data_IF_949129294456
#
_entry.id   IF_949129294456
#
_cell.length_a   1.000
_cell.length_b   1.000
_cell.length_c   1.000
_cell.angle_alpha   90.00
_cell.angle_beta   90.00
_cell.angle_gamma   90.00
#
_symmetry.space_group_name_H-M   'P 1'
#
loop_
_entity.id
_entity.type
_entity.pdbx_description
1 polymer ?
#
# COMPACT_ATOMS: atom_id res chain seq x y z
N UNK A 1 22.07 26.63 26.54
CA UNK A 1 22.81 25.96 25.15
C UNK A 1 23.85 25.68 25.16
N UNK A 2 24.68 26.56 25.50
CA UNK A 2 26.26 26.51 25.72
C UNK A 2 26.98 25.21 25.78
N UNK A 3 26.27 24.38 27.18
CA UNK A 3 26.84 23.66 27.74
C UNK A 3 27.03 22.20 26.90
N UNK A 4 26.12 21.98 25.56
CA UNK A 4 26.00 20.46 24.91
C UNK A 4 26.53 21.08 23.63
N UNK A 5 27.54 22.20 23.19
CA UNK A 5 27.65 22.48 22.34
C UNK A 5 28.95 21.27 21.87
N UNK A 6 29.95 20.74 22.65
CA UNK A 6 31.13 19.68 22.21
C UNK A 6 30.65 18.37 21.96
N UNK A 7 29.41 18.11 22.29
CA UNK A 7 28.66 16.92 21.90
C UNK A 7 28.01 16.89 20.90
N UNK A 8 27.21 17.90 20.71
CA UNK A 8 25.88 17.92 19.33
C UNK A 8 26.75 18.65 18.13
N UNK A 9 26.91 18.17 17.43
CA UNK A 9 27.78 18.94 15.69
C UNK A 9 26.45 19.22 15.08
N UNK A 10 25.44 18.96 14.76
CA UNK A 10 24.10 18.29 14.17
C UNK A 10 23.07 18.54 14.43
N UNK A 11 22.04 18.67 14.78
CA UNK A 11 20.88 18.63 14.80
C UNK A 11 19.33 18.98 14.26
N UNK A 12 18.86 18.60 13.27
CA UNK A 12 17.89 19.01 12.44
C UNK A 12 16.39 17.97 12.59
N UNK A 13 15.68 18.67 12.85
CA UNK A 13 14.41 18.52 12.78
C UNK A 13 13.71 18.89 11.69
N UNK A 14 12.92 17.55 10.88
CA UNK A 14 12.15 18.19 9.66
C UNK A 14 10.86 17.57 9.70
N UNK A 15 9.80 18.66 9.58
CA UNK A 15 8.51 18.02 9.57
C UNK A 15 7.95 18.34 8.11
N UNK A 16 6.84 17.84 7.39
CA UNK A 16 6.35 17.77 6.51
C UNK A 16 5.10 16.91 6.07
N UNK A 17 4.30 17.70 5.26
CA UNK A 17 3.01 16.92 4.90
C UNK A 17 2.32 17.90 4.27
N UNK A 18 1.60 16.95 3.29
CA UNK A 18 0.86 17.15 1.85
C UNK A 18 -0.12 16.24 1.36
N UNK A 19 -0.88 16.46 0.90
CA UNK A 19 -1.61 15.94 0.06
C UNK A 19 -1.37 15.96 -1.72
N UNK A 20 -1.41 14.84 -1.98
CA UNK A 20 -1.33 14.37 -3.93
C UNK A 20 -2.34 13.90 -4.26
N UNK A 21 -3.20 14.32 -5.40
CA UNK A 21 -4.15 13.98 -6.17
C UNK A 21 -3.47 12.84 -7.13
N UNK A 22 -4.44 11.66 -7.67
CA UNK A 22 -3.88 10.91 -8.66
C UNK A 22 -5.35 10.71 -9.72
N UNK A 23 -4.73 10.37 -10.88
CA UNK A 23 -6.09 10.63 -11.93
C UNK A 23 -5.53 9.58 -12.82
N UNK A 24 -5.95 8.61 -12.38
CA UNK A 24 -5.67 7.20 -13.53
C UNK A 24 -6.72 6.89 -14.48
N UNK A 25 -5.18 7.06 -15.57
CA UNK A 25 -5.61 7.00 -16.91
C UNK A 25 -6.48 5.64 -17.78
N UNK A 26 -7.00 6.14 -18.89
CA UNK A 26 -8.21 5.21 -18.72
C UNK A 26 -9.36 4.97 -18.33
N UNK A 27 -9.74 5.59 -17.42
CA UNK A 27 -10.66 5.51 -16.45
C UNK A 27 -11.75 6.27 -16.25
N UNK A 28 -12.90 6.60 -17.08
CA UNK A 28 -13.97 7.39 -17.15
C UNK A 28 -15.14 7.50 -16.53
N UNK A 29 -15.94 8.25 -16.01
CA UNK A 29 -17.12 8.04 -15.52
C UNK A 29 -18.18 8.34 -16.53
N UNK A 30 -17.80 7.86 -17.58
CA UNK A 30 -18.86 7.71 -18.88
C UNK A 30 -18.85 6.72 -19.53
N UNK A 31 -19.98 6.22 -19.80
CA UNK A 31 -19.95 5.29 -20.64
C UNK A 31 -18.76 5.36 -22.50
N UNK A 32 -17.90 4.49 -22.21
CA UNK A 32 -17.07 4.61 -23.15
C UNK A 32 -17.50 3.22 -24.27
N UNK A 33 -17.62 3.68 -25.59
CA UNK A 33 -17.99 2.30 -26.48
C UNK A 33 -16.44 2.18 -27.53
N UNK A 34 -15.99 1.02 -27.32
CA UNK A 34 -14.65 0.57 -28.15
C UNK A 34 -15.42 0.23 -29.98
N UNK A 35 -14.69 1.05 -30.58
CA UNK A 35 -14.84 0.28 -31.67
C UNK A 35 -14.27 -0.77 -32.32
N UNK A 36 -14.76 -1.71 -33.11
CA UNK A 36 -13.76 -2.47 -33.55
C UNK A 36 -14.95 -3.10 -34.55
N UNK A 37 -13.76 -4.19 -35.75
CA UNK A 37 -14.73 -4.60 -36.59
C UNK A 37 -14.44 -6.05 -36.61
N UNK A 38 -15.94 -6.38 -37.14
CA UNK A 38 -16.60 -7.59 -36.98
C UNK A 38 -15.46 -8.99 -37.43
N UNK A 39 -15.27 -10.20 -37.34
CA UNK A 39 -14.13 -10.84 -38.33
C UNK A 39 -14.79 -11.59 -39.14
N UNK A 40 -15.79 -11.43 -39.05
CA UNK A 40 -16.87 -12.22 -40.33
C UNK A 40 -16.99 -11.19 -41.64
N UNK A 41 -17.71 -10.37 -41.39
CA UNK A 41 -17.88 -9.37 -42.18
C UNK A 41 -17.15 -7.72 -42.48
N UNK A 42 -16.57 -7.71 -41.76
CA UNK A 42 -15.23 -6.46 -41.70
C UNK A 42 -16.49 -5.43 -41.04
N UNK A 43 -17.83 -5.90 -41.03
CA UNK A 43 -18.30 -4.19 -40.31
C UNK A 43 -18.05 -3.83 -39.31
N UNK A 44 -18.28 -2.68 -38.85
CA UNK A 44 -17.98 -1.78 -37.93
C UNK A 44 -18.93 -1.85 -36.53
N UNK A 45 -17.81 -2.56 -35.15
CA UNK A 45 -18.50 -2.84 -34.56
C UNK A 45 -18.62 -2.12 -33.36
N UNK A 46 -19.39 -1.76 -31.81
CA UNK A 46 -19.34 -0.91 -31.02
C UNK A 46 -19.36 -2.17 -29.77
N UNK A 47 -18.11 -2.19 -28.89
CA UNK A 47 -18.53 -2.79 -27.59
C UNK A 47 -18.44 -2.26 -26.47
N UNK A 48 -19.53 -2.34 -25.56
CA UNK A 48 -19.38 -1.80 -24.51
C UNK A 48 -18.54 -2.63 -23.30
N UNK A 49 -17.56 -2.22 -22.26
CA UNK A 49 -16.54 -2.96 -21.63
C UNK A 49 -16.90 -3.01 -20.31
N UNK A 50 -17.12 -1.82 -19.84
CA UNK A 50 -17.12 -1.51 -18.66
C UNK A 50 -18.42 -0.07 -18.31
N UNK A 51 -19.06 -0.82 -17.20
CA UNK A 51 -20.05 0.27 -16.89
C UNK A 51 -19.74 1.33 -16.08
N UNK A 52 -20.94 2.72 -16.67
CA UNK A 52 -20.21 3.73 -16.39
C UNK A 52 -20.68 3.96 -14.75
N UNK A 53 -19.51 4.98 -13.95
CA UNK A 53 -19.54 5.42 -12.88
C UNK A 53 -19.51 6.96 -12.29
N UNK A 54 -20.67 7.57 -12.78
CA UNK A 54 -20.72 9.03 -12.27
C UNK A 54 -20.20 9.46 -11.03
N UNK A 55 -20.13 8.38 -9.85
CA UNK A 55 -19.43 8.73 -8.63
C UNK A 55 -18.01 8.17 -8.14
N UNK A 56 -17.45 7.87 -9.67
CA UNK A 56 -15.97 7.62 -9.29
C UNK A 56 -15.10 9.25 -9.11
N UNK A 57 -14.01 9.14 -8.09
CA UNK A 57 -13.56 10.13 -7.19
C UNK A 57 -11.74 10.16 -7.80
N UNK A 58 -10.88 10.93 -7.64
CA UNK A 58 -9.70 11.15 -7.86
C UNK A 58 -9.39 10.05 -6.44
N UNK A 59 -7.99 9.51 -6.77
CA UNK A 59 -7.44 9.04 -5.73
C UNK A 59 -6.30 10.04 -4.81
N UNK A 60 -6.63 9.89 -3.72
CA UNK A 60 -5.72 11.22 -2.86
C UNK A 60 -5.19 10.60 -1.87
N UNK A 61 -4.00 11.02 -1.39
CA UNK A 61 -2.89 10.48 -0.37
C UNK A 61 -2.29 11.46 0.33
N UNK A 62 -2.65 11.54 1.42
CA UNK A 62 -1.92 11.98 2.66
C UNK A 62 -0.81 11.59 2.80
N UNK A 63 0.03 12.79 3.10
CA UNK A 63 1.73 12.03 3.08
C UNK A 63 1.97 13.08 4.73
N UNK A 64 2.36 12.31 5.69
CA UNK A 64 3.21 13.07 6.74
C UNK A 64 3.83 12.43 7.09
N UNK A 65 5.39 13.33 7.66
CA UNK A 65 6.70 12.37 7.60
C UNK A 65 7.53 13.77 8.81
N UNK A 66 7.79 13.10 9.68
CA UNK A 66 8.98 13.91 10.53
C UNK A 66 10.23 13.14 10.53
N UNK A 67 11.33 13.84 10.61
CA UNK A 67 12.80 13.45 10.52
C UNK A 67 13.62 14.15 11.17
N UNK A 68 14.99 13.49 12.13
CA UNK A 68 15.50 13.89 12.90
C UNK A 68 16.97 13.53 12.35
N UNK A 69 17.92 14.11 11.82
CA UNK A 69 19.28 14.72 11.63
C UNK A 69 20.06 14.77 12.05
N UNK A 70 20.95 13.93 12.99
CA UNK A 70 21.79 14.09 14.28
C UNK A 70 23.14 14.15 14.09
N UNK A 71 24.35 15.25 14.26
CA UNK A 71 25.32 14.60 13.91
C UNK A 71 25.97 14.86 15.12
N UNK A 72 26.77 13.84 16.11
CA UNK A 72 27.79 14.12 17.54
C UNK A 72 29.10 13.65 17.35
N UNK A 73 29.74 14.39 17.88
CA UNK A 73 30.99 14.27 18.94
C UNK A 73 32.09 14.66 17.18
N UNK A 74 31.95 16.06 17.03
CA UNK A 74 32.27 16.46 16.05
C UNK A 74 32.33 15.63 14.48
N UNK A 75 30.94 15.02 14.57
CA UNK A 75 30.26 13.74 12.96
C UNK A 75 30.99 13.10 13.07
N UNK A 76 31.36 12.21 14.15
CA UNK A 76 31.88 10.87 14.73
C UNK A 76 30.84 10.17 14.50
N UNK A 77 29.82 10.22 14.88
CA UNK A 77 28.44 9.71 14.91
C UNK A 77 27.26 10.20 14.30
N UNK A 78 27.04 10.03 13.42
CA UNK A 78 25.75 10.74 12.40
C UNK A 78 24.59 9.72 12.13
N UNK A 79 23.74 10.33 11.74
CA UNK A 79 22.04 9.59 11.41
C UNK A 79 21.10 10.28 11.02
N UNK A 80 20.23 9.58 10.88
CA UNK A 80 18.54 10.42 10.07
C UNK A 80 17.65 9.24 10.89
N UNK A 81 16.83 9.57 11.92
CA UNK A 81 15.69 9.26 12.06
C UNK A 81 14.27 9.68 11.19
N UNK A 82 13.69 8.97 10.58
CA UNK A 82 12.44 9.28 9.99
C UNK A 82 11.32 8.30 10.39
N UNK A 83 10.15 8.59 11.30
CA UNK A 83 9.09 8.21 10.90
C UNK A 83 7.89 8.85 9.61
N UNK A 84 7.23 7.96 9.01
CA UNK A 84 5.69 8.93 8.33
C UNK A 84 4.87 7.59 8.27
N UNK A 85 3.57 8.48 7.94
CA UNK A 85 2.43 8.26 8.17
C UNK A 85 1.96 8.38 6.31
N UNK A 86 1.43 7.55 5.80
CA UNK A 86 0.54 7.73 4.51
C UNK A 86 -0.91 6.97 4.31
N UNK A 87 -1.72 7.80 4.01
CA UNK A 87 -3.02 6.97 3.87
C UNK A 87 -3.36 7.62 2.49
N UNK A 88 -4.03 6.73 1.61
CA UNK A 88 -4.45 6.86 0.39
C UNK A 88 -5.87 6.31 0.65
N UNK A 89 -6.84 6.95 -0.32
CA UNK A 89 -8.11 7.13 -0.22
C UNK A 89 -8.55 6.85 -1.68
N UNK A 90 -9.76 6.52 -1.62
CA UNK A 90 -10.53 6.47 -2.71
C UNK A 90 -9.40 5.51 -4.02
N UNK A 91 -9.05 4.69 -3.95
CA UNK A 91 -8.27 3.78 -4.18
C UNK A 91 -8.92 3.12 -5.66
N UNK A 92 -8.81 3.04 -6.83
CA UNK A 92 -9.75 2.64 -7.70
C UNK A 92 -9.18 1.05 -8.21
N UNK A 93 -10.45 0.35 -8.32
CA UNK A 93 -10.85 -1.08 -8.26
C UNK A 93 -11.45 -1.49 -9.83
N UNK A 94 -11.14 -2.26 -10.35
CA UNK A 94 -12.11 -2.86 -11.56
C UNK A 94 -12.67 -4.69 -10.22
N UNK A 95 -13.92 -4.35 -10.76
CA UNK A 95 -14.40 -5.28 -9.91
C UNK A 95 -15.76 -6.07 -11.24
N UNK A 96 -15.78 -7.13 -11.50
CA UNK A 96 -16.36 -7.73 -12.67
C UNK A 96 -18.07 -7.78 -12.24
N UNK A 97 -18.51 -7.46 -13.24
CA UNK A 97 -20.29 -7.57 -12.79
C UNK A 97 -21.01 -8.98 -13.69
N UNK A 98 -22.37 -9.03 -13.07
CA UNK A 98 -22.90 -10.26 -13.24
C UNK A 98 -23.21 -9.82 -15.28
N UNK A 99 -22.91 -11.09 -16.19
CA UNK A 99 -23.30 -10.63 -17.47
C UNK A 99 -24.91 -10.23 -18.03
N UNK A 100 -25.96 -10.42 -16.40
CA UNK A 100 -26.78 -9.91 -16.90
C UNK A 100 -27.17 -8.14 -16.70
N UNK A 101 -26.40 -7.47 -16.48
CA UNK A 101 -26.14 -5.93 -16.15
C UNK A 101 -25.65 -6.03 -17.88
N UNK A 102 -25.17 -6.65 -18.70
CA UNK A 102 -24.65 -5.86 -19.68
C UNK A 102 -23.42 -5.77 -20.26
N UNK A 103 -23.15 -5.60 -18.97
CA UNK A 103 -21.72 -5.18 -18.51
C UNK A 103 -20.46 -6.29 -17.86
N UNK A 104 -19.19 -6.03 -18.23
CA UNK A 104 -18.57 -7.02 -17.73
C UNK A 104 -17.85 -6.47 -16.71
N UNK A 105 -17.41 -5.72 -16.55
CA UNK A 105 -16.85 -4.87 -15.12
C UNK A 105 -17.27 -3.30 -15.02
N UNK A 106 -16.87 -2.88 -13.87
CA UNK A 106 -16.84 -2.14 -13.23
C UNK A 106 -16.39 -0.91 -12.58
N UNK A 107 -15.26 -0.16 -12.94
CA UNK A 107 -14.47 0.77 -12.40
C UNK A 107 -14.64 1.64 -11.03
N UNK A 108 -14.65 1.64 -9.89
CA UNK A 108 -15.25 2.32 -8.55
C UNK A 108 -13.71 2.15 -7.60
N UNK A 109 -14.27 2.90 -6.89
CA UNK A 109 -13.33 3.75 -5.73
C UNK A 109 -13.58 2.78 -4.47
N UNK A 110 -12.69 1.53 -4.03
CA UNK A 110 -13.08 0.42 -3.52
C UNK A 110 -12.38 0.11 -2.18
N UNK A 111 -10.79 1.04 -1.69
CA UNK A 111 -10.24 0.99 -0.92
C UNK A 111 -9.62 2.18 -0.59
N UNK A 112 -9.39 2.15 1.00
CA UNK A 112 -8.50 3.09 1.46
C UNK A 112 -7.15 2.70 2.50
N UNK A 113 -6.19 2.33 1.61
CA UNK A 113 -4.59 2.26 2.07
C UNK A 113 -4.12 2.61 3.25
N UNK A 114 -3.91 2.37 4.42
CA UNK A 114 -2.45 2.98 5.05
C UNK A 114 -1.04 2.38 5.42
N UNK A 115 0.08 3.54 5.07
CA UNK A 115 1.39 2.54 5.35
C UNK A 115 1.42 4.16 6.68
N UNK A 116 2.92 2.92 7.09
CA UNK A 116 3.69 3.94 8.52
C UNK A 116 4.51 3.24 8.94
N UNK A 117 5.95 3.76 8.80
CA UNK A 117 7.20 3.33 9.03
C UNK A 117 7.98 4.17 9.92
N UNK A 118 8.77 3.59 10.19
CA UNK A 118 10.35 4.31 10.79
C UNK A 118 11.25 3.79 10.17
N UNK A 119 12.18 4.96 9.65
CA UNK A 119 13.33 4.38 8.90
C UNK A 119 14.88 5.11 9.75
N UNK A 120 15.51 4.22 9.97
CA UNK A 120 16.55 4.90 10.71
C UNK A 120 18.31 4.10 9.62
N UNK A 121 19.16 5.75 9.99
CA UNK A 121 20.36 5.41 8.80
C UNK A 121 21.42 5.79 10.35
N UNK A 122 22.52 5.11 10.61
CA UNK A 122 23.50 5.44 11.74
C UNK A 122 24.37 5.08 10.92
N UNK A 123 25.70 6.18 11.30
CA UNK A 123 26.96 6.17 10.56
C UNK A 123 27.90 6.80 11.54
N UNK A 124 29.14 5.51 12.09
CA UNK A 124 30.16 5.45 13.01
C UNK A 124 31.49 6.06 12.30
N UNK A 125 32.12 6.80 12.58
CA UNK A 125 33.49 6.73 11.83
C UNK A 125 34.29 6.60 13.59
N UNK A 126 34.56 4.75 13.10
CA UNK A 126 34.93 4.01 14.48
C UNK A 126 36.70 4.52 14.36
N UNK A 127 37.60 4.81 13.28
CA UNK A 127 38.70 5.21 13.54
C UNK A 127 38.57 6.66 12.46
N UNK A 128 39.33 7.13 12.88
CA UNK A 128 39.96 8.16 11.83
C UNK A 128 41.54 8.71 12.15
N UNK A 129 42.69 8.17 11.75
CA UNK A 129 43.62 8.47 11.65
C UNK A 129 44.39 9.60 10.40
N UNK A 130 45.59 10.16 9.91
CA UNK A 130 46.02 10.48 9.41
C UNK A 130 45.76 10.42 7.97
N UNK A 131 46.29 8.85 8.07
CA UNK A 131 46.72 7.68 6.43
C UNK A 131 45.60 6.32 6.89
N UNK A 132 44.51 6.33 7.78
CA UNK A 132 43.30 5.68 7.97
C UNK A 132 42.46 5.89 8.25
N UNK A 133 41.11 5.36 7.74
CA UNK A 133 39.84 5.68 8.36
C UNK A 133 38.95 4.68 8.37
N UNK A 134 38.34 4.17 9.35
CA UNK A 134 37.09 3.17 9.27
C UNK A 134 36.01 3.40 9.78
N UNK A 135 34.80 3.65 8.71
CA UNK A 135 33.36 4.25 8.69
C UNK A 135 32.71 2.75 9.10
N UNK A 136 31.85 2.89 9.67
CA UNK A 136 30.92 1.62 10.08
C UNK A 136 29.41 2.43 9.75
N UNK A 137 28.40 2.32 9.34
CA UNK A 137 27.18 1.67 9.07
C UNK A 137 26.17 0.66 8.95
N UNK A 138 24.81 1.19 9.48
CA UNK A 138 23.74 0.56 9.46
C UNK A 138 22.49 1.24 9.43
N UNK A 139 21.38 0.52 8.29
CA UNK A 139 20.03 0.91 8.29
C UNK A 139 19.31 0.21 8.63
N UNK A 140 18.45 0.73 9.11
CA UNK A 140 16.84 -0.29 10.01
C UNK A 140 15.56 0.61 9.30
N UNK A 141 14.78 -0.47 9.01
CA UNK A 141 13.37 0.13 8.00
C UNK A 141 12.41 -0.71 8.55
N UNK A 142 11.54 -0.31 9.14
CA UNK A 142 10.32 -1.08 9.31
C UNK A 142 8.86 -0.35 9.02
N UNK A 143 8.43 -1.04 7.85
CA UNK A 143 7.16 -0.43 7.25
C UNK A 143 5.94 -1.77 7.76
N UNK A 144 4.92 -0.94 8.19
CA UNK A 144 2.94 -1.43 8.41
C UNK A 144 2.53 -0.99 7.54
N UNK A 145 2.09 -1.86 6.56
CA UNK A 145 0.99 -2.05 5.55
C UNK A 145 -0.80 -2.26 6.10
N UNK A 146 -1.47 -1.31 5.61
CA UNK A 146 -2.97 -1.94 5.94
C UNK A 146 -4.27 -1.20 5.40
N UNK A 147 -4.86 -2.75 4.82
CA UNK A 147 -6.09 -2.21 4.06
C UNK A 147 -6.85 -1.58 5.12
N UNK A 148 -7.31 -0.31 5.06
CA UNK A 148 -7.79 0.13 6.01
C UNK A 148 -9.51 0.46 5.70
N UNK A 149 -9.99 0.69 4.72
CA UNK A 149 -11.34 0.36 4.33
C UNK A 149 -11.17 -0.60 2.93
N UNK A 150 -12.46 -1.19 2.93
CA UNK A 150 -12.73 -2.24 1.77
C UNK A 150 -14.19 -1.94 1.13
N UNK A 151 -14.79 -1.25 -0.03
CA UNK A 151 -15.69 -1.41 -0.46
C UNK A 151 -16.05 -2.63 -1.54
N UNK A 152 -17.15 -3.43 -1.43
CA UNK A 152 -17.50 -4.10 -2.51
C UNK A 152 -19.00 -3.01 -2.92
N UNK A 153 -19.27 -3.61 -3.73
CA UNK A 153 -20.75 -3.56 -4.70
C UNK A 153 -21.62 -4.76 -4.03
N UNK A 154 -21.56 -5.66 -3.15
CA UNK A 154 -21.93 -6.55 -2.78
C UNK A 154 -22.16 -6.71 -0.77
N UNK A 155 -21.23 -5.41 -0.50
CA UNK A 155 -20.54 -5.53 1.31
C UNK A 155 -19.85 -6.82 1.78
N UNK A 156 -19.47 -7.53 0.61
CA UNK A 156 -18.40 -8.28 0.84
C UNK A 156 -17.03 -7.89 1.30
N UNK A 157 -16.87 -8.36 2.39
CA UNK A 157 -15.40 -7.89 3.38
C UNK A 157 -14.20 -8.55 2.49
N UNK A 158 -14.12 -9.68 1.66
CA UNK A 158 -13.39 -10.23 0.68
C UNK A 158 -13.56 -9.76 -0.91
N UNK A 159 -12.34 -9.34 -1.09
CA UNK A 159 -12.06 -9.59 -2.39
C UNK A 159 -10.53 -9.66 -2.89
N UNK A 160 -10.47 -10.88 -3.96
CA UNK A 160 -9.20 -11.32 -4.02
C UNK A 160 -8.33 -11.72 -3.43
N UNK A 161 -8.82 -12.14 -2.17
CA UNK A 161 -8.25 -12.77 -1.06
C UNK A 161 -7.95 -11.74 0.01
N UNK A 162 -8.26 -10.39 -0.23
CA UNK A 162 -7.54 -9.29 0.26
C UNK A 162 -8.52 -8.90 1.86
N UNK A 163 -8.25 -8.93 3.12
CA UNK A 163 -9.02 -8.56 4.42
C UNK A 163 -9.04 -7.07 4.82
N UNK A 164 -10.39 -6.58 5.06
CA UNK A 164 -10.24 -5.19 5.39
C UNK A 164 -9.13 -5.71 7.24
N UNK A 165 -8.61 -4.25 7.38
CA UNK A 165 -7.68 -4.21 8.72
C UNK A 165 -6.16 -4.75 8.86
N UNK A 166 -6.20 -5.65 7.59
CA UNK A 166 -5.06 -6.68 7.32
C UNK A 166 -3.97 -5.98 6.28
N UNK A 167 -2.92 -6.55 5.84
CA UNK A 167 -1.61 -6.26 4.81
C UNK A 167 -2.40 -6.18 3.29
N UNK A 168 -2.30 -5.70 2.49
CA UNK A 168 -2.68 -5.44 1.18
C UNK A 168 -1.88 -6.57 0.63
N UNK A 169 -0.62 -7.09 0.68
CA UNK A 169 -0.18 -7.89 -0.06
C UNK A 169 0.48 -9.25 0.86
N UNK A 170 -0.86 -9.74 1.77
CA UNK A 170 -0.20 -10.61 2.90
C UNK A 170 -0.81 -11.70 2.26
N UNK A 171 -0.10 -12.77 2.17
CA UNK A 171 -0.52 -14.36 1.87
C UNK A 171 -1.01 -15.00 2.80
N UNK A 172 -2.84 -14.92 2.62
CA UNK A 172 -3.49 -15.38 3.38
C UNK A 172 -4.01 -17.10 3.00
N UNK A 173 -3.60 -17.64 4.21
CA UNK A 173 -3.85 -19.60 3.87
C UNK A 173 -4.64 -20.10 5.55
N UNK A 174 -5.02 -21.01 4.66
CA UNK A 174 -5.42 -21.78 6.24
C UNK A 174 -4.43 -22.19 6.59
N UNK A 175 -4.64 -22.56 8.20
CA UNK A 175 -3.41 -23.16 8.81
C UNK A 175 -4.35 -25.06 8.80
N UNK A 176 -3.06 -25.40 7.99
CA UNK A 176 -2.99 -26.61 7.99
C UNK A 176 -2.92 -27.69 8.97
N UNK A 177 -4.03 -28.34 10.07
CA UNK A 177 -3.99 -29.20 11.22
C UNK A 177 -3.51 -30.77 11.04
N UNK A 178 -3.89 -31.11 9.36
CA UNK A 178 -3.73 -32.70 8.82
C UNK A 178 -4.41 -32.96 7.94
N UNK A 179 -4.64 -33.71 7.63
CA UNK A 179 -5.46 -35.41 6.93
C UNK A 179 -6.11 -35.97 7.41
N UNK A 180 -7.54 -35.90 7.20
CA UNK A 180 -8.42 -36.54 7.86
C UNK A 180 -8.50 -38.34 7.36
N UNK A 181 -8.19 -39.09 8.76
CA UNK A 181 -7.99 -40.41 8.48
C UNK A 181 -8.66 -41.37 7.40
N UNK A 182 -10.05 -41.00 7.75
CA UNK A 182 -11.31 -41.53 7.04
C UNK A 182 -11.57 -41.24 5.74
N UNK A 183 -11.68 -39.89 5.21
CA UNK A 183 -11.84 -39.07 4.38
C UNK A 183 -10.60 -38.62 3.12
N UNK A 184 -9.25 -38.70 3.69
CA UNK A 184 -7.92 -38.46 2.96
C UNK A 184 -8.18 -36.99 2.79
N UNK A 185 -8.94 -36.21 3.24
CA UNK A 185 -8.81 -34.48 3.00
C UNK A 185 -8.12 -33.88 3.93
N UNK A 186 -7.79 -32.68 3.16
CA UNK A 186 -7.04 -31.91 4.22
C UNK A 186 -8.26 -31.13 5.37
N UNK A 187 -7.95 -31.17 6.76
CA UNK A 187 -7.96 -30.48 7.75
C UNK A 187 -7.45 -29.26 7.93
N UNK A 188 -8.33 -28.16 7.64
CA UNK A 188 -8.03 -26.51 8.28
C UNK A 188 -8.24 -26.31 9.58
N UNK A 189 -7.35 -25.08 10.03
CA UNK A 189 -8.02 -24.40 11.47
C UNK A 189 -8.84 -23.47 10.71
N UNK A 190 -10.62 -23.75 11.19
CA UNK A 190 -11.36 -22.81 10.94
C UNK A 190 -10.90 -20.96 11.85
N UNK A 191 -11.34 -20.32 11.40
CA UNK A 191 -11.23 -18.57 12.04
C UNK A 191 -12.41 -19.09 12.93
N UNK A 192 -12.20 -18.44 14.12
CA UNK A 192 -13.00 -18.51 15.02
C UNK A 192 -14.29 -17.94 15.45
N UNK A 193 -14.35 -16.47 13.73
CA UNK A 193 -15.39 -15.40 13.69
C UNK A 193 -16.14 -16.26 12.10
N UNK A 194 -15.22 -17.47 11.55
CA UNK A 194 -16.06 -18.22 10.59
C UNK A 194 -17.95 -18.72 10.38
N UNK A 195 -18.65 -17.71 10.15
CA UNK A 195 -20.15 -18.46 10.34
C UNK A 195 -20.26 -19.60 8.93
N UNK A 196 -20.54 -20.96 9.65
CA UNK A 196 -20.04 -21.89 9.19
C UNK A 196 -21.89 -22.27 8.74
N UNK A 197 -22.15 -21.60 7.29
CA UNK A 197 -23.85 -21.63 7.08
C UNK A 197 -23.48 -23.16 6.00
#
# INVERSE_FOLDING_TARGET
MAALQPYISRLTLRVAGGYTGNVVQGVYKQLVIKYGSSYWNGEKTGSIDKAPNPRLRWEKTRDMKVALDFGLFGDRVSGLVEGYYRKSFDIISNSALSSTTGFKSIVYNASDIVNKGIEGTLRVAALKTRDFGIDVGANVAWNYNKLARFRTSNGATLVDGRFEGYPQDGIYGGKLLGIDPWTGLYLYKLRPDADIK
#
